data_IF_305151214822
#
_entry.id   IF_305151214822
#
_cell.length_a   1.000
_cell.length_b   1.000
_cell.length_c   1.000
_cell.angle_alpha   90.00
_cell.angle_beta   90.00
_cell.angle_gamma   90.00
#
_symmetry.space_group_name_H-M   'P 1'
#
loop_
_entity.id
_entity.type
_entity.pdbx_description
1 polymer ?
#
# COMPACT_ATOMS: atom_id res chain seq x y z
N UNK A 1 -30.95 55.37 -2.96
CA UNK A 1 -30.41 54.23 -3.43
C UNK A 1 -30.00 53.19 -2.59
N UNK A 2 -30.27 51.97 -2.32
CA UNK A 2 -29.61 51.49 -0.89
C UNK A 2 -29.31 50.01 -2.47
N UNK A 3 -28.21 50.03 -2.34
CA UNK A 3 -27.33 48.47 -3.06
C UNK A 3 -28.06 47.62 -2.17
N UNK A 4 -29.10 46.73 -2.55
CA UNK A 4 -29.11 45.41 -1.99
C UNK A 4 -28.14 44.61 -1.97
N UNK A 5 -26.98 44.02 -1.10
CA UNK A 5 -25.91 43.53 -0.85
C UNK A 5 -26.43 41.81 -1.09
N UNK A 6 -26.09 41.06 -2.68
CA UNK A 6 -27.04 39.50 -2.21
C UNK A 6 -25.74 38.63 -2.12
N UNK A 7 -25.95 38.09 -0.90
CA UNK A 7 -24.78 37.06 -0.66
C UNK A 7 -25.29 36.25 -1.11
N UNK A 8 -24.55 35.43 -2.40
CA UNK A 8 -25.11 34.10 -2.68
C UNK A 8 -23.82 33.04 -1.68
N UNK A 9 -24.95 32.54 -0.82
CA UNK A 9 -24.61 31.47 0.43
C UNK A 9 -24.74 29.99 -0.83
N UNK A 10 -23.12 29.60 -1.74
CA UNK A 10 -23.19 28.51 -2.16
C UNK A 10 -22.95 27.63 -1.01
N UNK A 11 -23.98 26.98 -0.69
CA UNK A 11 -24.11 25.86 0.33
C UNK A 11 -23.36 24.81 -0.64
N UNK A 12 -22.14 24.03 -0.28
CA UNK A 12 -21.48 23.17 -0.60
C UNK A 12 -22.24 22.06 -0.07
N UNK A 13 -23.05 21.15 -0.58
CA UNK A 13 -23.19 19.89 -0.15
C UNK A 13 -22.65 18.95 0.39
N UNK A 14 -21.60 18.88 1.04
CA UNK A 14 -20.78 17.76 1.07
C UNK A 14 -21.14 16.55 1.25
N UNK A 15 -21.67 15.68 0.05
CA UNK A 15 -22.56 14.58 0.50
C UNK A 15 -21.25 13.91 1.66
N UNK A 16 -21.74 13.83 2.52
CA UNK A 16 -20.66 13.07 3.75
C UNK A 16 -21.13 11.70 3.21
N UNK A 17 -19.96 10.42 2.31
CA UNK A 17 -19.34 9.52 2.27
C UNK A 17 -18.53 9.18 3.73
N UNK A 18 -19.38 9.44 4.26
CA UNK A 18 -19.04 8.90 5.79
C UNK A 18 -19.55 7.50 6.38
N UNK A 19 -18.68 6.37 6.53
CA UNK A 19 -19.71 5.33 7.32
C UNK A 19 -18.49 3.99 6.78
N UNK A 20 -17.64 3.92 5.82
CA UNK A 20 -16.70 3.22 5.56
C UNK A 20 -15.14 3.52 5.95
N UNK A 21 -14.76 2.95 7.47
CA UNK A 21 -13.51 2.87 7.64
C UNK A 21 -12.56 2.92 6.10
N UNK A 22 -12.04 3.76 5.80
CA UNK A 22 -10.87 3.72 4.52
C UNK A 22 -10.37 2.48 4.93
N UNK A 23 -9.84 1.35 3.68
CA UNK A 23 -9.29 0.43 3.50
C UNK A 23 -8.07 0.59 4.26
N UNK A 24 -6.54 -0.04 5.07
CA UNK A 24 -5.97 0.57 5.90
C UNK A 24 -4.81 1.07 4.26
N UNK A 25 -5.22 -0.36 3.54
CA UNK A 25 -4.37 -0.13 1.88
C UNK A 25 -4.13 1.23 1.54
N UNK A 26 -5.22 1.97 1.63
CA UNK A 26 -5.43 3.70 0.87
C UNK A 26 -4.26 4.35 2.19
N UNK A 27 -4.01 3.89 3.09
CA UNK A 27 -3.15 4.79 3.71
C UNK A 27 -1.57 4.18 3.88
N UNK A 28 -1.39 2.62 3.88
CA UNK A 28 0.06 2.65 3.38
C UNK A 28 -0.11 0.94 3.32
N UNK A 29 1.46 0.43 3.61
CA UNK A 29 1.21 -0.75 3.88
C UNK A 29 2.44 -0.42 5.56
N UNK A 30 1.79 -2.08 6.45
CA UNK A 30 2.16 -1.95 7.56
C UNK A 30 2.42 -0.76 8.10
N UNK A 31 3.64 -0.35 8.75
CA UNK A 31 3.40 1.05 9.51
C UNK A 31 4.15 2.36 8.09
N UNK A 32 4.20 2.04 7.11
CA UNK A 32 4.55 3.12 6.06
C UNK A 32 3.52 3.91 5.29
N UNK A 33 3.72 4.85 4.99
CA UNK A 33 2.78 5.37 4.42
C UNK A 33 2.62 5.81 3.01
N UNK A 34 1.51 5.91 2.02
CA UNK A 34 2.15 5.82 0.98
C UNK A 34 2.32 7.74 0.64
N UNK A 35 2.93 7.81 -0.31
CA UNK A 35 3.27 9.59 -0.36
C UNK A 35 4.94 9.32 0.20
N UNK A 36 5.05 8.43 1.81
CA UNK A 36 6.28 9.00 1.77
C UNK A 36 7.68 8.77 1.53
N UNK A 37 8.61 9.50 2.41
CA UNK A 37 10.03 9.63 1.15
C UNK A 37 10.80 8.66 1.44
N UNK A 38 11.33 8.23 0.58
CA UNK A 38 12.57 6.84 0.59
C UNK A 38 13.45 6.88 2.28
N UNK A 39 13.67 7.77 2.95
CA UNK A 39 14.71 8.16 4.28
C UNK A 39 13.70 7.92 5.31
N UNK A 40 12.41 8.14 5.48
CA UNK A 40 11.62 8.27 6.28
C UNK A 40 11.29 6.58 6.18
N UNK A 41 11.02 5.88 4.96
CA UNK A 41 10.75 4.78 5.02
C UNK A 41 12.14 3.66 5.38
N UNK A 42 13.59 4.10 5.39
CA UNK A 42 14.30 3.43 5.65
C UNK A 42 14.15 3.20 7.49
N UNK A 43 14.17 4.69 8.13
CA UNK A 43 13.78 4.87 8.89
C UNK A 43 12.95 3.72 10.00
N UNK A 44 11.84 3.62 8.80
CA UNK A 44 10.91 2.41 9.73
C UNK A 44 11.18 1.38 9.51
N UNK A 45 11.76 0.81 8.16
CA UNK A 45 12.76 -0.47 8.13
C UNK A 45 14.01 -0.43 7.67
N UNK A 46 14.76 -0.55 8.39
CA UNK A 46 15.90 -0.38 8.55
C UNK A 46 16.55 -1.68 7.92
N UNK A 47 17.86 -1.74 7.43
CA UNK A 47 18.61 -2.89 6.56
C UNK A 47 18.98 -3.38 4.86
N UNK A 48 17.83 -2.20 4.34
CA UNK A 48 17.41 -2.55 2.59
C UNK A 48 18.77 -2.11 1.88
N UNK A 49 18.39 -2.22 0.54
CA UNK A 49 19.54 -1.60 -0.27
C UNK A 49 18.49 -0.93 -1.16
N UNK A 50 19.72 0.13 -1.39
CA UNK A 50 18.55 1.23 -2.55
C UNK A 50 19.32 0.82 -4.24
N UNK A 51 17.77 0.28 -5.10
CA UNK A 51 18.50 0.40 -6.78
C UNK A 51 17.84 1.32 -7.51
N UNK A 52 18.54 1.83 -8.25
CA UNK A 52 18.19 3.24 -9.83
C UNK A 52 18.91 4.82 -9.21
N UNK A 53 18.32 5.77 -9.82
CA UNK A 53 19.34 6.36 -9.39
C UNK A 53 18.02 7.75 -8.70
N UNK A 54 18.64 8.77 -8.24
CA UNK A 54 17.92 9.95 -7.54
C UNK A 54 17.68 10.45 -8.66
N UNK A 55 15.98 11.19 -8.70
CA UNK A 55 15.33 11.43 -10.12
C UNK A 55 14.85 10.91 -10.84
N UNK A 56 14.91 9.15 -11.01
CA UNK A 56 14.16 8.28 -11.60
C UNK A 56 13.12 7.01 -10.66
N UNK A 57 12.45 6.11 -10.55
CA UNK A 57 12.27 5.59 -10.55
C UNK A 57 13.37 4.74 -9.56
N UNK A 58 13.15 4.27 -8.56
CA UNK A 58 13.90 3.38 -7.41
C UNK A 58 13.29 2.61 -6.70
N UNK A 59 13.82 1.57 -6.31
CA UNK A 59 13.06 0.27 -5.26
C UNK A 59 14.49 0.01 -4.16
N UNK A 60 13.25 -0.21 -3.17
CA UNK A 60 14.24 0.05 -1.69
C UNK A 60 14.24 -1.82 -1.66
N UNK A 61 15.02 -2.18 -1.56
CA UNK A 61 14.64 -3.99 -1.37
C UNK A 61 15.16 -3.97 0.07
N UNK A 62 14.21 -5.04 0.54
CA UNK A 62 14.41 -5.59 2.11
C UNK A 62 14.76 -7.09 2.16
N UNK A 63 15.38 -7.31 2.31
CA UNK A 63 15.98 -9.19 2.37
C UNK A 63 14.73 -9.50 4.03
N UNK A 64 14.38 -10.74 3.92
CA UNK A 64 13.30 -11.36 4.82
C UNK A 64 14.11 -12.92 5.32
N UNK A 65 13.03 -13.59 5.98
CA UNK A 65 13.09 -14.48 6.40
C UNK A 65 12.07 -15.34 6.72
N UNK A 66 12.15 -16.84 5.76
CA UNK A 66 10.96 -17.66 6.09
C UNK A 66 9.95 -17.32 7.06
N UNK A 67 8.51 -17.00 7.04
CA UNK A 67 8.18 -17.61 5.32
C UNK A 67 8.25 -15.93 4.74
N UNK A 68 8.37 -14.81 4.75
CA UNK A 68 8.56 -13.84 4.10
C UNK A 68 10.04 -13.46 3.78
N UNK A 69 10.21 -13.83 2.49
CA UNK A 69 11.67 -13.87 2.61
C UNK A 69 12.35 -12.59 1.70
N UNK A 70 11.12 -11.82 1.60
CA UNK A 70 11.87 -9.99 1.03
C UNK A 70 10.38 -9.09 0.68
N UNK A 71 10.86 -7.72 0.53
CA UNK A 71 9.57 -7.05 0.26
C UNK A 71 10.73 -5.96 -0.73
N UNK A 72 9.68 -5.09 -1.29
CA UNK A 72 10.11 -4.33 -2.22
C UNK A 72 9.48 -3.19 -2.15
N UNK A 73 10.11 -1.55 -2.09
CA UNK A 73 9.67 -0.84 -1.70
C UNK A 73 9.90 0.14 -3.21
N UNK A 74 8.86 0.54 -4.03
CA UNK A 74 8.49 1.49 -5.07
C UNK A 74 8.87 3.11 -4.64
N UNK A 75 9.38 3.42 -5.56
CA UNK A 75 9.41 4.82 -5.41
C UNK A 75 9.40 5.73 -6.60
N UNK A 76 8.44 6.85 -6.98
CA UNK A 76 8.62 7.63 -7.77
C UNK A 76 8.41 8.97 -7.52
N UNK A 77 9.35 10.01 -8.02
CA UNK A 77 9.91 11.41 -7.24
C UNK A 77 9.97 11.42 -5.65
N UNK A 78 10.07 10.67 -5.01
CA UNK A 78 10.69 10.02 -3.90
C UNK A 78 9.24 9.94 -3.54
N UNK A 79 8.58 9.44 -3.70
CA UNK A 79 7.10 9.06 -3.15
C UNK A 79 6.65 7.53 -3.06
N UNK A 80 6.11 6.61 -1.93
CA UNK A 80 6.49 5.48 -1.61
C UNK A 80 5.11 5.08 -2.58
N UNK A 81 4.84 4.74 -3.67
CA UNK A 81 3.56 4.24 -4.46
C UNK A 81 2.96 2.81 -4.68
N UNK A 82 3.89 2.13 -4.40
CA UNK A 82 3.63 0.49 -4.20
C UNK A 82 5.01 -0.24 -2.57
N UNK A 83 4.36 -1.23 -2.37
CA UNK A 83 4.67 -2.20 -2.11
C UNK A 83 4.93 -3.72 -2.53
N UNK A 84 5.91 -4.17 -3.15
CA UNK A 84 5.70 -5.52 -3.35
C UNK A 84 6.08 -6.70 -2.23
N UNK A 85 5.67 -7.83 -1.60
CA UNK A 85 5.97 -8.60 -0.72
C UNK A 85 6.42 -10.36 -0.73
N UNK A 86 7.42 -10.65 -1.07
CA UNK A 86 7.34 -12.07 -1.52
C UNK A 86 7.45 -13.19 0.07
N UNK A 87 6.84 -14.07 -0.35
CA UNK A 87 6.35 -14.80 0.71
C UNK A 87 6.70 -16.62 0.11
N UNK A 88 7.82 -16.92 0.82
CA UNK A 88 7.84 -18.97 0.66
C UNK A 88 6.71 -19.29 1.06
N UNK A 89 5.98 -20.23 0.34
CA UNK A 89 5.21 -20.59 0.72
C UNK A 89 5.52 -22.55 0.78
N UNK A 90 4.56 -22.88 2.34
CA UNK A 90 4.97 -24.30 2.53
C UNK A 90 4.80 -25.36 1.29
N UNK A 91 5.28 -26.70 0.76
CA UNK A 91 4.99 -27.18 -0.04
C UNK A 91 4.96 -26.88 -1.37
N UNK A 92 5.26 -25.74 -1.79
CA UNK A 92 5.80 -25.32 -3.05
C UNK A 92 6.41 -26.11 -3.81
N UNK A 93 6.01 -26.47 -5.03
CA UNK A 93 7.04 -27.11 -6.36
C UNK A 93 8.34 -26.38 -6.63
N UNK A 94 9.16 -27.70 -6.57
CA UNK A 94 10.31 -26.59 -7.23
C UNK A 94 9.96 -26.46 -8.61
N UNK A 95 9.12 -26.85 -8.94
CA UNK A 95 9.48 -26.84 -10.66
C UNK A 95 7.62 -26.77 -10.84
N UNK A 96 7.23 -25.57 -12.04
CA UNK A 96 5.66 -25.07 -12.36
C UNK A 96 4.86 -25.00 -11.22
N UNK A 97 3.47 -25.02 -11.87
CA UNK A 97 2.30 -24.56 -11.19
C UNK A 97 2.28 -24.92 -10.00
N UNK A 98 1.83 -24.05 -8.72
CA UNK A 98 1.53 -24.28 -7.66
C UNK A 98 0.43 -24.31 -7.29
N UNK A 99 -1.26 -25.14 -7.15
CA UNK A 99 -2.20 -25.09 -7.43
C UNK A 99 -2.60 -24.19 -5.78
N UNK A 100 -1.87 -25.33 -5.08
CA UNK A 100 -2.24 -25.15 -3.29
C UNK A 100 -1.98 -24.00 -2.87
N UNK A 101 -0.35 -23.38 -3.26
CA UNK A 101 -0.24 -21.74 -3.11
C UNK A 101 -1.03 -20.75 -3.62
N UNK A 102 -1.78 -21.37 -4.85
CA UNK A 102 -2.64 -20.41 -5.41
C UNK A 102 -4.12 -19.90 -4.21
N UNK A 103 -4.02 -21.39 -4.19
CA UNK A 103 -5.42 -21.40 -3.00
C UNK A 103 -5.06 -20.97 -1.87
N UNK A 104 -4.11 -21.19 -0.73
CA UNK A 104 -3.47 -19.66 -0.02
C UNK A 104 -3.66 -18.81 -0.22
N UNK A 105 -3.13 -18.17 -1.10
CA UNK A 105 -3.18 -16.95 -1.60
C UNK A 105 -4.87 -16.26 -1.61
N UNK A 106 -5.45 -16.59 -2.01
CA UNK A 106 -6.79 -16.68 -2.79
C UNK A 106 -7.89 -16.46 -1.28
N UNK A 107 -7.56 -17.70 -0.13
CA UNK A 107 -8.06 -17.78 1.08
C UNK A 107 -7.56 -16.25 2.15
N UNK A 108 -6.31 -16.05 2.12
CA UNK A 108 -5.77 -14.97 2.31
C UNK A 108 -6.30 -13.18 1.91
N UNK A 109 -6.45 -13.39 0.50
CA UNK A 109 -6.82 -11.97 -0.53
C UNK A 109 -8.50 -12.38 0.30
N UNK A 110 -9.35 -13.31 0.14
CA UNK A 110 -10.86 -13.54 0.43
C UNK A 110 -10.64 -12.93 1.69
N UNK A 111 -9.99 -13.69 3.03
CA UNK A 111 -10.25 -13.34 4.54
C UNK A 111 -10.24 -11.25 4.53
N UNK A 112 -8.96 -10.72 4.07
CA UNK A 112 -8.54 -9.68 4.30
C UNK A 112 -9.00 -8.88 3.42
N UNK A 113 -10.17 -8.85 2.00
CA UNK A 113 -10.90 -7.64 0.96
C UNK A 113 -12.27 -7.98 1.34
N UNK A 114 -12.65 -9.35 1.64
CA UNK A 114 -14.45 -9.74 0.96
C UNK A 114 -14.71 -10.58 1.94
N UNK A 115 -14.18 -10.52 3.32
CA UNK A 115 -15.16 -10.91 4.45
C UNK A 115 -15.73 -9.57 4.97
N UNK A 116 -17.13 -9.14 4.82
CA UNK A 116 -17.92 -8.81 5.22
C UNK A 116 -17.92 -8.50 6.75
N UNK A 117 -17.34 -7.92 7.90
CA UNK A 117 -17.52 -8.06 9.00
C UNK A 117 -19.20 -8.19 9.48
N UNK A 118 -19.41 -9.44 10.06
CA UNK A 118 -21.11 -9.19 10.56
C UNK A 118 -21.90 -8.58 11.73
#
# INVERSE_FOLDING_TARGET
>A
MTKKLCILITSMALVNIGGAEEPEILKGYGKTQWGQPLAEVQEILPGGKVEGQEGSPQVYLLEGSEPMVGAKCYFIYDQLFKVSVDFQLPNRPEDGPDPEGYRVIQEKINEKYFKTKE
#
